data_IF_078944496907
#
_entry.id   IF_078944496907
#
_cell.length_a   1.000
_cell.length_b   1.000
_cell.length_c   1.000
_cell.angle_alpha   90.00
_cell.angle_beta   90.00
_cell.angle_gamma   90.00
#
_symmetry.space_group_name_H-M   'P 1'
#
loop_
_entity.id
_entity.type
_entity.pdbx_description
1 polymer ?
#
# COMPACT_ATOMS: atom_id res chain seq x y z
N UNK A 1 -9.86 -5.18 -3.49
CA UNK A 1 -9.12 -6.51 -2.08
C UNK A 1 -7.96 -5.75 -1.78
N UNK A 2 -7.50 -5.76 -0.82
CA UNK A 2 -6.05 -5.74 0.11
C UNK A 2 -5.34 -6.32 0.38
N UNK A 3 -3.90 -7.02 -0.35
CA UNK A 3 -2.86 -7.58 0.29
C UNK A 3 -2.10 -6.91 0.81
N UNK A 4 -1.98 -7.47 2.06
CA UNK A 4 -0.59 -6.52 2.80
C UNK A 4 0.29 -7.91 3.25
N UNK A 5 1.66 -7.16 2.42
CA UNK A 5 2.69 -8.36 2.91
C UNK A 5 3.66 -7.37 3.85
N UNK A 6 3.83 -8.42 4.86
CA UNK A 6 5.12 -7.67 5.62
C UNK A 6 6.02 -8.46 6.09
N UNK A 7 7.61 -8.15 5.82
CA UNK A 7 8.74 -8.54 5.92
C UNK A 7 9.65 -7.90 6.85
N UNK A 8 10.40 -9.10 7.85
CA UNK A 8 10.80 -8.92 8.98
C UNK A 8 12.21 -8.09 8.68
N UNK A 9 12.46 -6.88 9.29
CA UNK A 9 13.90 -6.51 8.67
C UNK A 9 14.83 -7.28 9.86
N UNK A 10 15.67 -7.72 9.48
CA UNK A 10 17.08 -8.11 9.94
C UNK A 10 16.65 -9.72 10.60
N UNK A 11 16.00 -10.19 10.31
CA UNK A 11 15.66 -11.61 10.85
C UNK A 11 16.89 -12.53 11.14
N UNK A 12 17.54 -12.50 10.47
CA UNK A 12 19.27 -13.65 10.78
C UNK A 12 19.99 -12.71 11.77
N UNK A 13 19.78 -11.46 12.45
CA UNK A 13 20.66 -11.24 13.21
C UNK A 13 19.49 -10.58 14.80
N UNK A 14 18.27 -10.52 14.73
CA UNK A 14 17.41 -10.02 15.15
C UNK A 14 16.41 -11.59 16.29
N UNK A 15 16.20 -12.55 15.15
CA UNK A 15 15.86 -13.64 15.62
C UNK A 15 14.32 -13.69 14.72
N UNK A 16 14.31 -14.34 14.82
CA UNK A 16 12.68 -14.63 13.87
C UNK A 16 11.12 -14.25 14.75
N UNK A 17 10.43 -13.20 14.38
CA UNK A 17 9.37 -12.69 15.22
C UNK A 17 8.21 -12.73 14.41
N UNK A 18 7.91 -13.64 13.51
CA UNK A 18 6.93 -13.98 12.78
C UNK A 18 5.71 -14.77 13.99
N UNK A 19 5.81 -15.96 14.50
CA UNK A 19 5.47 -16.71 15.73
C UNK A 19 5.11 -15.82 16.39
N UNK A 20 5.54 -14.94 17.05
CA UNK A 20 5.31 -13.67 18.42
C UNK A 20 4.52 -12.88 17.43
N UNK A 21 4.22 -12.52 16.39
CA UNK A 21 3.17 -11.54 15.83
C UNK A 21 2.59 -12.53 15.73
N UNK A 22 2.19 -13.65 14.64
CA UNK A 22 0.71 -14.38 14.86
C UNK A 22 0.10 -14.64 15.97
N UNK A 23 1.13 -14.94 17.04
CA UNK A 23 0.15 -14.73 18.27
C UNK A 23 -0.19 -14.04 18.98
N UNK A 24 0.08 -12.89 18.86
CA UNK A 24 -0.34 -11.22 19.23
C UNK A 24 -1.46 -10.95 18.14
N UNK A 25 -1.25 -11.35 16.87
CA UNK A 25 -2.53 -10.64 15.81
C UNK A 25 -3.66 -11.26 16.30
N UNK A 26 -3.99 -12.50 17.16
CA UNK A 26 -5.32 -13.01 17.42
C UNK A 26 -6.45 -11.79 17.60
N UNK A 27 -6.15 -11.25 19.15
CA UNK A 27 -6.86 -9.81 19.19
C UNK A 27 -7.05 -8.91 18.17
N UNK A 28 -6.02 -8.55 17.12
CA UNK A 28 -6.21 -7.59 15.81
C UNK A 28 -7.42 -8.23 15.23
N UNK A 29 -7.22 -9.60 15.42
CA UNK A 29 -7.96 -10.41 13.80
C UNK A 29 -9.39 -10.62 14.30
N UNK A 30 -9.95 -10.65 15.99
CA UNK A 30 -11.41 -10.89 16.49
C UNK A 30 -11.96 -9.57 16.21
N UNK A 31 -10.48 -8.01 16.38
CA UNK A 31 -11.59 -6.83 16.15
C UNK A 31 -11.90 -6.71 14.62
N UNK A 32 -11.61 -7.50 13.92
CA UNK A 32 -11.45 -6.90 12.24
C UNK A 32 -11.84 -8.17 11.44
N UNK A 33 -12.48 -8.94 12.32
CA UNK A 33 -13.15 -10.11 11.59
C UNK A 33 -14.34 -9.84 10.03
N UNK A 34 -15.21 -8.72 10.39
CA UNK A 34 -15.83 -8.89 9.15
C UNK A 34 -14.55 -7.71 7.89
N UNK A 35 -13.67 -7.80 8.05
CA UNK A 35 -12.51 -6.85 7.09
C UNK A 35 -11.47 -8.41 6.69
N UNK A 36 -11.41 -9.40 7.62
CA UNK A 36 -10.23 -10.48 7.08
C UNK A 36 -11.23 -11.53 6.09
N UNK A 37 -10.31 -11.73 4.97
CA UNK A 37 -10.96 -12.42 3.83
C UNK A 37 -9.92 -13.81 4.16
N UNK A 38 -8.77 -13.84 3.86
CA UNK A 38 -7.77 -14.57 4.20
C UNK A 38 -6.86 -14.28 5.94
N UNK A 39 -6.84 -14.74 6.72
CA UNK A 39 -6.35 -14.47 8.32
C UNK A 39 -4.54 -14.33 7.68
N UNK A 40 -4.33 -13.68 8.77
CA UNK A 40 -2.63 -13.18 8.54
C UNK A 40 -1.81 -14.60 8.60
N UNK A 41 -1.09 -14.85 7.55
CA UNK A 41 -0.21 -16.09 7.73
C UNK A 41 1.46 -16.18 7.82
N UNK A 42 1.99 -17.31 7.94
CA UNK A 42 3.51 -17.24 7.30
C UNK A 42 3.55 -17.22 5.27
N UNK A 43 4.04 -16.64 5.32
CA UNK A 43 4.96 -16.83 3.92
C UNK A 43 5.66 -17.67 3.50
N UNK A 44 6.88 -16.82 3.21
CA UNK A 44 8.03 -17.67 2.93
C UNK A 44 9.11 -16.75 3.75
N UNK A 45 9.92 -17.68 4.67
CA UNK A 45 10.49 -17.10 5.62
C UNK A 45 10.54 -16.23 6.61
N UNK A 46 10.86 -15.02 6.61
CA UNK A 46 10.60 -14.22 7.87
C UNK A 46 9.35 -13.15 6.80
N UNK A 47 8.50 -13.63 6.10
CA UNK A 47 7.74 -12.56 5.52
C UNK A 47 5.92 -13.45 5.62
N UNK A 48 5.30 -12.51 6.13
CA UNK A 48 3.69 -13.10 6.99
C UNK A 48 2.77 -11.73 5.88
N UNK A 49 1.47 -12.48 5.29
CA UNK A 49 0.34 -11.69 4.48
C UNK A 49 -0.95 -12.13 4.84
N UNK A 50 -1.31 -11.08 4.31
CA UNK A 50 -3.14 -11.29 4.70
C UNK A 50 -3.68 -10.44 3.90
N UNK A 51 -4.86 -10.92 3.88
CA UNK A 51 -5.91 -10.48 2.78
C UNK A 51 -7.37 -9.66 3.35
N UNK A 52 -7.49 -8.66 2.88
CA UNK A 52 -8.51 -7.74 3.70
C UNK A 52 -9.64 -6.90 2.56
N UNK A 53 -10.81 -7.19 2.79
CA UNK A 53 -11.68 -6.43 2.40
C UNK A 53 -11.95 -4.92 2.28
N UNK A 54 -11.64 -4.15 3.17
CA UNK A 54 -11.52 -3.08 4.20
C UNK A 54 -10.31 -2.33 4.19
N UNK A 55 -10.61 -0.98 3.46
CA UNK A 55 -8.96 -0.42 3.60
C UNK A 55 -8.61 0.02 4.91
N UNK A 56 -9.94 0.54 5.62
CA UNK A 56 -9.32 1.38 6.99
C UNK A 56 -8.54 -0.06 8.07
N UNK A 57 -9.16 -1.16 7.95
CA UNK A 57 -8.38 -2.34 8.24
C UNK A 57 -7.13 -2.80 7.98
N UNK A 58 -6.58 -2.58 6.86
CA UNK A 58 -5.39 -2.49 5.96
C UNK A 58 -4.44 -1.21 6.18
N UNK A 59 -5.30 0.32 6.39
CA UNK A 59 -3.98 1.30 6.98
C UNK A 59 -3.85 0.86 8.64
N UNK A 60 -4.94 0.70 9.59
CA UNK A 60 -4.75 0.20 10.50
C UNK A 60 -3.54 -1.13 11.09
N UNK A 61 -3.43 -1.70 10.12
CA UNK A 61 -2.79 -3.09 10.56
C UNK A 61 -1.19 -2.76 9.85
N UNK A 62 -0.73 -2.08 8.97
CA UNK A 62 -0.04 -1.36 8.51
C UNK A 62 0.93 -0.20 9.32
N UNK A 63 -0.18 0.31 9.98
CA UNK A 63 0.58 1.36 11.41
C UNK A 63 0.99 0.69 12.49
N UNK A 64 -0.18 -0.54 13.37
CA UNK A 64 0.27 -1.58 14.09
C UNK A 64 1.86 -2.15 13.77
N UNK A 65 1.70 -2.75 12.57
CA UNK A 65 3.28 -3.41 11.79
C UNK A 65 4.56 -2.20 12.16
N UNK A 66 4.27 -1.11 11.42
CA UNK A 66 4.88 0.35 11.85
C UNK A 66 5.57 0.43 13.05
N UNK A 67 4.34 0.38 14.69
CA UNK A 67 4.73 0.33 15.56
C UNK A 67 5.71 -0.62 15.97
N UNK A 68 5.57 -1.51 15.82
CA UNK A 68 6.18 -3.09 16.12
C UNK A 68 7.77 -2.72 15.90
N UNK A 69 8.53 -1.66 14.37
CA UNK A 69 9.52 -1.20 14.19
C UNK A 69 10.10 -2.24 13.61
N UNK A 70 10.09 -3.41 12.94
CA UNK A 70 10.83 -4.30 12.58
C UNK A 70 10.17 -4.69 11.66
N UNK A 71 9.33 -4.27 10.70
CA UNK A 71 8.23 -4.43 9.88
C UNK A 71 8.75 -3.54 8.78
N UNK A 72 8.53 -4.09 7.65
CA UNK A 72 8.78 -3.58 6.05
C UNK A 72 7.32 -3.82 5.48
N UNK A 73 6.54 -2.84 5.26
CA UNK A 73 4.94 -3.37 4.76
C UNK A 73 4.87 -3.01 3.54
N UNK A 74 4.27 -3.77 2.64
CA UNK A 74 4.15 -3.55 1.30
C UNK A 74 1.93 -3.91 1.41
N UNK A 75 1.47 -2.58 0.49
CA UNK A 75 0.15 -2.95 0.30
C UNK A 75 -0.67 -3.09 -1.01
N UNK A 76 -0.43 -4.17 -1.38
CA UNK A 76 -1.58 -4.33 -2.81
C UNK A 76 -2.72 -4.01 -2.83
N UNK A 77 -3.34 -2.94 -3.64
CA UNK A 77 -4.60 -3.08 -3.99
C UNK A 77 -4.88 -3.05 -5.48
N UNK A 78 -5.92 -3.90 -5.84
CA UNK A 78 -7.08 -4.06 -7.04
C UNK A 78 -7.22 -5.56 -6.71
N UNK A 79 -8.05 -6.32 -8.05
CA UNK A 79 -8.97 -7.12 -8.01
C UNK A 79 -8.16 -8.83 -7.57
N UNK A 80 -8.74 -9.51 -6.88
CA UNK A 80 -8.29 -11.02 -7.09
C UNK A 80 -8.60 -12.07 -8.11
N UNK A 81 -7.88 -12.65 -8.51
CA UNK A 81 -8.25 -14.01 -9.78
C UNK A 81 -9.18 -15.15 -8.87
N UNK A 82 -7.99 -15.37 -8.15
CA UNK A 82 -8.78 -16.65 -7.40
C UNK A 82 -8.31 -16.78 -6.00
N UNK A 83 -9.00 -16.50 -5.02
CA UNK A 83 -8.95 -16.42 -3.43
C UNK A 83 -8.74 -18.36 -3.15
N UNK A 84 -8.27 -19.02 -3.12
CA UNK A 84 -7.78 -20.03 -1.75
C UNK A 84 -8.02 -20.13 -0.76
N UNK A 85 -8.06 -21.26 -0.03
CA UNK A 85 -7.94 -21.51 1.81
C UNK A 85 -6.67 -20.61 1.92
N UNK A 86 -5.80 -20.48 1.81
CA UNK A 86 -4.54 -19.70 1.86
C UNK A 86 -4.01 -18.84 0.59
N UNK A 87 -3.63 -17.64 1.27
CA UNK A 87 -2.84 -16.47 0.77
C UNK A 87 -1.58 -16.72 -0.16
N UNK A 88 -1.08 -17.64 0.36
CA UNK A 88 0.47 -18.45 -0.77
C UNK A 88 -0.29 -19.43 -1.59
N UNK A 89 -2.14 -19.89 -2.10
CA UNK A 89 -2.35 -20.58 -2.88
C UNK A 89 -3.14 -19.42 -3.85
N UNK A 90 -2.99 -18.49 -3.24
CA UNK A 90 -4.31 -16.93 -4.01
C UNK A 90 -3.88 -16.43 -5.24
N UNK A 91 -4.36 -15.75 -5.70
CA UNK A 91 -3.59 -15.62 -7.23
C UNK A 91 -4.06 -14.00 -7.37
N UNK A 92 -3.57 -13.29 -8.07
CA UNK A 92 -4.33 -12.01 -8.71
C UNK A 92 -3.66 -10.43 -8.50
N UNK A 93 -4.02 -9.33 -9.48
CA UNK A 93 -3.03 -8.24 -9.07
C UNK A 93 -3.23 -7.44 -7.68
N UNK A 94 -3.88 -7.68 -6.98
CA UNK A 94 -3.75 -7.12 -5.33
C UNK A 94 -2.35 -8.07 -4.83
N UNK A 95 -2.19 -9.13 -5.35
CA UNK A 95 -0.73 -9.83 -4.85
C UNK A 95 0.32 -9.09 -5.68
N UNK A 96 0.18 -9.39 -6.56
CA UNK A 96 1.64 -8.80 -7.81
C UNK A 96 1.56 -7.18 -6.91
N UNK A 97 1.01 -6.69 -6.94
CA UNK A 97 1.22 -4.95 -6.12
C UNK A 97 1.77 -5.27 -4.71
N UNK A 98 1.22 -6.14 -4.12
CA UNK A 98 1.53 -6.26 -2.50
C UNK A 98 3.39 -6.71 -2.72
N UNK A 99 3.27 -7.74 -3.57
CA UNK A 99 5.15 -8.37 -3.50
C UNK A 99 5.82 -7.17 -4.19
N UNK A 100 5.39 -6.62 -5.20
CA UNK A 100 5.97 -4.80 -5.40
C UNK A 100 6.57 -3.82 -4.64
N UNK A 101 4.68 -4.14 -3.41
CA UNK A 101 5.18 -2.84 -2.76
C UNK A 101 6.25 -3.20 -1.43
N UNK A 102 6.36 -4.43 -0.96
CA UNK A 102 7.22 -4.58 0.48
C UNK A 102 8.24 -5.07 -0.37
N UNK A 103 8.88 -5.36 -1.50
CA UNK A 103 10.13 -5.02 -2.03
C UNK A 103 10.61 -3.60 -2.16
N UNK A 104 9.88 -2.65 -2.38
CA UNK A 104 10.10 -1.33 -2.67
C UNK A 104 10.28 -1.04 -0.93
N UNK A 105 9.32 -1.28 0.05
CA UNK A 105 9.55 -0.66 1.36
C UNK A 105 10.80 -1.34 2.29
N UNK A 106 11.09 -2.29 1.79
CA UNK A 106 13.01 -2.88 2.19
C UNK A 106 13.93 -2.11 1.59
N UNK A 107 13.58 -0.87 0.47
CA UNK A 107 14.62 -0.54 0.69
C UNK A 107 14.55 0.67 1.38
N UNK A 108 16.14 1.40 0.95
CA UNK A 108 16.94 2.25 1.97
C UNK A 108 16.27 4.03 1.35
N UNK A 109 15.91 3.57 0.22
CA UNK A 109 15.02 5.38 -0.27
C UNK A 109 13.77 5.61 0.31
N UNK A 110 12.89 4.53 0.77
CA UNK A 110 11.91 4.71 1.45
C UNK A 110 12.07 6.24 2.84
N UNK A 111 11.41 6.96 2.87
CA UNK A 111 11.36 7.50 4.22
C UNK A 111 10.87 6.85 5.40
N UNK A 112 10.12 5.71 5.20
CA UNK A 112 9.56 5.12 5.96
C UNK A 112 9.18 3.75 5.50
N UNK A 113 9.34 2.75 5.94
CA UNK A 113 9.32 1.34 5.37
C UNK A 113 7.65 0.43 5.02
N UNK A 114 6.72 1.49 4.55
CA UNK A 114 5.45 1.44 4.00
C UNK A 114 5.11 1.96 2.45
N UNK A 115 4.81 0.78 1.79
CA UNK A 115 4.53 1.67 0.36
C UNK A 115 3.34 0.29 -0.06
N UNK A 116 2.67 1.63 -1.13
CA UNK A 116 1.40 1.33 -1.59
C UNK A 116 1.89 0.98 -3.01
N UNK A 117 0.99 -0.07 -3.77
CA UNK A 117 0.65 -0.42 -5.03
C UNK A 117 -0.51 -0.47 -5.18
N UNK A 118 -0.87 -0.55 -6.95
CA UNK A 118 -2.58 -1.02 -7.25
C UNK A 118 -2.49 -0.53 -8.63
N UNK A 119 -3.36 -0.49 -9.45
CA UNK A 119 -4.16 -0.41 -10.83
C UNK A 119 -3.87 1.14 -11.29
N UNK A 120 -4.06 2.20 -10.14
CA UNK A 120 -4.54 3.15 -10.24
C UNK A 120 -2.89 3.91 -9.35
N UNK A 121 -1.88 3.72 -10.24
CA UNK A 121 -0.25 4.04 -9.37
C UNK A 121 -0.32 5.90 -9.16
N UNK A 122 -0.87 6.91 -9.91
CA UNK A 122 -0.94 7.84 -8.94
C UNK A 122 -2.01 7.99 -7.41
N UNK A 123 -3.12 7.46 -7.19
CA UNK A 123 -3.69 7.02 -6.15
C UNK A 123 -2.93 6.40 -5.18
N UNK A 124 -1.77 5.15 -5.72
CA UNK A 124 -1.39 4.18 -4.66
C UNK A 124 0.03 5.37 -4.07
N UNK A 125 0.52 5.99 -5.05
CA UNK A 125 1.12 6.94 -4.70
C UNK A 125 0.99 7.80 -3.92
N UNK A 126 0.05 8.92 -3.76
CA UNK A 126 -0.60 9.38 -2.84
C UNK A 126 -0.85 9.04 -1.21
N UNK A 127 -1.40 7.61 -1.58
CA UNK A 127 -1.78 7.01 0.07
C UNK A 127 -0.17 6.85 0.38
N UNK A 128 0.89 5.92 -0.86
CA UNK A 128 1.77 5.87 0.19
C UNK A 128 2.79 6.71 0.74
N UNK A 129 2.90 8.44 0.29
CA UNK A 129 3.03 9.12 0.61
C UNK A 129 2.28 9.83 2.66
N UNK A 130 0.92 9.63 2.05
CA UNK A 130 0.42 10.19 3.45
C UNK A 130 0.68 8.43 4.51
N UNK A 131 0.84 7.31 4.25
CA UNK A 131 0.64 6.48 5.00
C UNK A 131 2.31 6.75 5.54
N UNK A 132 3.29 7.29 4.78
CA UNK A 132 5.17 7.68 5.53
C UNK A 132 4.68 8.76 6.29
N UNK A 133 4.06 9.25 6.12
CA UNK A 133 4.11 10.22 6.92
C UNK A 133 3.22 10.05 8.42
N UNK A 134 2.71 9.24 8.55
CA UNK A 134 1.85 8.61 9.61
C UNK A 134 2.64 7.42 10.35
N UNK A 135 3.63 7.10 9.39
CA UNK A 135 4.23 6.40 9.84
C UNK A 135 5.20 6.66 10.90
N UNK A 136 5.79 8.14 10.48
CA UNK A 136 6.93 8.95 10.91
C UNK A 136 6.23 9.36 12.30
N UNK A 137 5.14 10.05 12.27
CA UNK A 137 4.19 10.04 13.73
C UNK A 137 4.22 8.88 14.26
N UNK A 138 3.86 7.45 14.08
CA UNK A 138 4.02 6.08 15.20
C UNK A 138 4.96 5.96 15.31
N UNK A 139 5.98 6.33 14.45
CA UNK A 139 7.48 5.19 14.85
C UNK A 139 8.15 6.87 16.15
N UNK A 140 7.62 8.30 15.74
CA UNK A 140 8.40 8.81 17.12
C UNK A 140 7.34 9.28 18.42
N UNK A 141 5.90 8.16 18.33
CA UNK A 141 5.84 8.40 19.35
C UNK A 141 6.58 7.72 20.21
N UNK A 142 6.74 8.17 21.62
CA UNK A 142 7.02 8.21 22.67
C UNK A 142 6.27 6.89 23.76
N UNK A 143 7.18 6.34 24.38
CA UNK A 143 6.87 4.99 25.17
C UNK A 143 5.35 5.53 26.27
N UNK A 144 5.52 7.02 27.30
CA UNK A 144 4.29 7.93 27.49
C UNK A 144 3.43 8.17 26.87
N UNK A 145 3.52 8.44 25.96
CA UNK A 145 2.39 9.03 24.51
C UNK A 145 1.79 7.45 23.87
N UNK A 146 2.19 6.16 23.88
CA UNK A 146 1.74 5.11 23.57
C UNK A 146 1.19 4.97 24.67
N UNK A 147 1.43 4.55 26.22
CA UNK A 147 0.15 4.58 27.07
C UNK A 147 -0.86 4.74 27.08
N UNK A 148 -1.09 6.03 26.85
CA UNK A 148 -2.19 7.01 26.51
C UNK A 148 -3.08 6.84 24.94
N UNK A 149 -2.38 6.86 24.17
CA UNK A 149 -2.81 5.82 23.10
C UNK A 149 -3.69 4.68 22.80
N UNK A 150 -2.90 3.63 23.70
CA UNK A 150 -3.50 2.62 23.97
C UNK A 150 -4.68 2.68 24.65
N UNK A 151 -4.76 3.79 25.99
CA UNK A 151 -6.04 3.27 26.83
C UNK A 151 -7.44 4.11 26.00
N UNK A 152 -7.11 5.06 25.26
CA UNK A 152 -7.82 6.33 24.42
C UNK A 152 -8.22 5.25 23.35
N UNK A 153 -7.45 4.35 22.72
CA UNK A 153 -8.44 3.18 21.69
C UNK A 153 -9.25 2.69 22.03
N UNK A 154 -9.17 2.28 23.50
CA UNK A 154 -10.41 1.46 24.44
C UNK A 154 -11.49 1.85 24.78
N UNK A 155 -11.73 3.43 24.28
CA UNK A 155 -12.65 4.35 24.56
C UNK A 155 -12.52 4.80 25.80
N UNK A 156 -11.63 4.60 26.52
CA UNK A 156 -11.81 5.51 27.48
C UNK A 156 -11.60 7.39 27.66
N UNK A 157 -12.26 7.84 28.90
CA UNK A 157 -12.31 8.94 28.87
C UNK A 157 -10.45 10.02 28.83
N UNK A 158 -10.06 11.12 28.80
CA UNK A 158 -9.13 11.64 29.69
C UNK A 158 -8.80 11.55 30.86
N UNK A 159 -9.81 11.55 31.85
CA UNK A 159 -10.16 11.44 32.91
C UNK A 159 -9.95 10.44 34.02
N UNK A 160 -10.43 8.93 33.12
CA UNK A 160 -10.23 7.62 33.49
C UNK A 160 -8.44 7.15 33.11
N UNK A 161 -8.36 7.88 32.09
CA UNK A 161 -6.35 7.65 31.55
C UNK A 161 -5.63 7.79 32.93
N UNK A 162 -5.99 9.46 33.35
CA UNK A 162 -5.23 10.11 34.38
C UNK A 162 -5.28 9.44 35.62
N UNK A 163 -6.33 8.48 35.78
CA UNK A 163 -6.98 7.90 37.07
C UNK A 163 -5.54 6.76 37.10
N UNK A 164 -6.13 5.87 35.95
CA UNK A 164 -5.04 4.78 35.25
C UNK A 164 -3.88 4.82 35.49
N UNK A 165 -3.30 5.79 34.83
CA UNK A 165 -1.88 6.57 35.28
C UNK A 165 -1.40 6.80 36.27
N UNK A 166 -2.35 6.97 37.02
CA UNK A 166 -1.52 8.35 38.19
C UNK A 166 -0.83 9.34 38.14
N UNK A 167 -1.58 10.09 36.65
CA UNK A 167 -1.12 11.63 36.49
C UNK A 167 -2.18 12.88 36.19
N UNK A 168 -2.14 13.69 35.90
CA UNK A 168 -2.79 14.51 35.93
C UNK A 168 -3.95 14.71 34.84
N UNK A 169 -4.91 15.25 34.38
CA UNK A 169 -5.65 15.18 33.21
C UNK A 169 -5.01 16.28 32.62
N UNK A 170 -4.24 17.26 32.77
CA UNK A 170 -3.36 18.43 32.60
C UNK A 170 -2.19 17.31 31.79
N UNK A 171 -1.66 16.62 32.25
CA UNK A 171 -0.40 15.67 31.73
C UNK A 171 -0.94 14.45 30.84
N UNK A 172 -2.16 14.20 30.99
CA UNK A 172 -2.91 13.47 29.60
C UNK A 172 -2.85 14.36 28.48
N UNK A 173 -3.60 15.27 28.63
CA UNK A 173 -3.59 16.30 27.43
C UNK A 173 -2.47 16.84 26.58
N UNK A 174 -1.12 17.35 27.55
CA UNK A 174 -0.13 17.52 26.79
C UNK A 174 0.67 15.83 26.18
N UNK A 175 0.35 14.85 26.84
CA UNK A 175 0.45 13.49 25.66
C UNK A 175 0.02 13.55 24.82
N UNK A 176 -1.38 13.46 24.65
CA UNK A 176 -1.79 13.43 23.72
C UNK A 176 -1.63 14.36 22.34
N UNK A 177 -1.43 15.52 22.72
CA UNK A 177 -0.70 16.36 22.14
C UNK A 177 0.79 16.69 21.07
N UNK A 178 1.31 16.10 22.16
CA UNK A 178 2.86 15.21 21.86
C UNK A 178 3.10 14.68 21.17
N UNK A 179 2.08 13.39 21.03
CA UNK A 179 1.76 12.08 20.63
C UNK A 179 1.07 12.19 19.36
N UNK A 180 0.42 13.41 18.83
CA UNK A 180 -0.46 13.76 17.85
C UNK A 180 -1.46 12.10 17.47
N UNK A 181 -2.18 12.16 18.33
CA UNK A 181 -3.14 11.45 18.93
C UNK A 181 -4.06 11.69 17.75
N UNK A 182 -4.99 12.66 18.21
CA UNK A 182 -6.13 13.43 17.27
C UNK A 182 -6.11 13.39 16.07
N UNK A 183 -4.48 14.19 15.76
CA UNK A 183 -3.95 14.49 13.93
C UNK A 183 -3.88 13.18 13.57
N UNK A 184 -3.11 11.91 13.81
CA UNK A 184 -3.32 10.57 13.58
C UNK A 184 -4.82 10.06 12.57
N UNK A 185 -5.45 9.95 13.87
CA UNK A 185 -6.97 9.37 13.89
C UNK A 185 -7.85 10.21 12.87
N UNK A 186 -7.36 11.47 13.14
CA UNK A 186 -8.09 12.42 11.96
C UNK A 186 -7.85 12.15 10.66
N UNK A 187 -6.54 11.51 10.16
CA UNK A 187 -6.37 11.30 8.58
C UNK A 187 -6.44 10.00 8.31
N UNK A 188 -6.61 9.01 9.15
CA UNK A 188 -6.59 7.59 8.66
C UNK A 188 -7.74 7.11 7.52
N UNK A 189 -8.79 8.12 8.10
CA UNK A 189 -9.98 7.70 6.76
C UNK A 189 -9.49 8.46 5.36
N UNK A 190 -8.97 9.40 5.53
CA UNK A 190 -8.49 9.71 4.35
C UNK A 190 -7.07 8.78 3.51
N UNK A 191 -6.36 8.35 4.78
CA UNK A 191 -5.32 7.24 4.06
C UNK A 191 -6.56 5.84 3.56
N UNK A 192 -7.11 5.65 4.38
CA UNK A 192 -8.27 4.19 3.49
C UNK A 192 -8.90 4.19 2.08
N UNK A 193 -9.77 6.34 1.97
CA UNK A 193 -10.38 6.55 1.19
C UNK A 193 -8.66 6.81 -0.39
N UNK A 194 -7.77 7.14 -0.24
CA UNK A 194 -6.83 7.18 -0.88
C UNK A 194 -6.19 5.37 -1.32
N UNK A 195 -6.29 4.60 -0.46
CA UNK A 195 -6.14 3.38 -0.73
C UNK A 195 -7.15 2.41 -1.61
N UNK A 196 -8.05 2.68 -1.37
CA UNK A 196 -9.58 2.46 -2.22
C UNK A 196 -9.10 2.58 -3.44
N UNK A 197 -8.83 4.26 -3.61
CA UNK A 197 -8.72 4.60 -5.03
C UNK A 197 -7.23 3.94 -5.45
N UNK A 198 -6.33 3.31 -4.70
CA UNK A 198 -5.35 2.57 -5.49
C UNK A 198 -5.94 1.27 -6.02
N UNK A 199 -6.98 1.12 -5.96
CA UNK A 199 -7.76 -0.26 -6.69
C UNK A 199 -8.01 0.25 -8.36
N UNK A 200 -7.77 1.33 -8.27
CA UNK A 200 -8.36 1.44 -9.61
C UNK A 200 -9.73 1.57 -10.17
N UNK A 201 -10.04 1.81 -11.44
CA UNK A 201 -11.82 1.60 -11.53
C UNK A 201 -11.54 0.07 -11.62
N UNK A 202 -13.02 0.37 -11.12
CA UNK A 202 -13.44 -1.93 -11.27
C UNK A 202 -13.89 -1.69 -12.82
N UNK A 203 -12.92 -2.21 -13.49
CA UNK A 203 -12.96 -2.68 -14.96
C UNK A 203 -14.58 -3.39 -15.07
N UNK A 204 -15.51 -2.06 -15.94
CA UNK A 204 -16.69 -2.08 -16.77
C UNK A 204 -15.38 -2.84 -17.77
N UNK A 205 -16.07 -4.29 -18.52
CA UNK A 205 -15.53 -4.46 -19.75
C UNK A 205 -15.55 -4.14 -20.69
N UNK A 206 -14.57 -4.26 -21.78
CA UNK A 206 -14.23 -3.46 -22.63
C UNK A 206 -15.51 -2.87 -23.52
N UNK A 207 -15.98 -1.62 -23.28
CA UNK A 207 -17.20 -1.05 -23.84
C UNK A 207 -16.68 -1.35 -25.80
N UNK A 208 -17.43 -2.24 -26.21
CA UNK A 208 -17.24 -2.19 -27.76
C UNK A 208 -17.78 -1.27 -28.37
N UNK A 209 -16.62 -0.43 -28.75
CA UNK A 209 -16.51 0.85 -29.95
C UNK A 209 -17.73 0.25 -30.66
N UNK A 210 -19.32 0.58 -30.55
CA UNK A 210 -19.50 0.63 -31.95
C UNK A 210 -19.07 1.47 -32.83
N UNK A 211 -18.91 1.40 -33.71
CA UNK A 211 -18.33 1.90 -35.29
C UNK A 211 -20.17 1.81 -36.05
N UNK A 212 -20.49 2.66 -35.54
CA UNK A 212 -21.87 3.25 -36.39
C UNK A 212 -20.88 3.96 -37.57
N UNK A 213 -20.43 2.76 -38.59
CA UNK A 213 -20.19 3.55 -40.08
C UNK A 213 -21.67 3.74 -40.84
N UNK A 214 -22.09 5.00 -41.08
CA UNK A 214 -22.95 5.45 -41.91
C UNK A 214 -22.15 6.02 -42.58
N UNK A 215 -22.49 4.81 -43.91
CA UNK A 215 -22.04 4.51 -45.48
C UNK A 215 -22.78 5.38 -46.29
N UNK A 216 -22.77 6.54 -46.46
CA UNK A 216 -23.56 7.47 -47.62
C UNK A 216 -22.64 7.85 -48.62
N UNK A 217 -22.42 7.69 -49.95
CA UNK A 217 -22.17 8.74 -51.03
C UNK A 217 -21.34 8.50 -52.00
N UNK A 218 -21.49 7.99 -52.88
CA UNK A 218 -21.37 8.05 -54.49
C UNK A 218 -20.13 9.26 -54.53
N UNK A 219 -19.68 9.12 -55.53
CA UNK A 219 -18.82 10.13 -56.07
C UNK A 219 -17.53 9.51 -56.74
N UNK A 220 -17.65 9.59 -58.59
CA UNK A 220 -16.77 9.28 -59.35
C UNK A 220 -15.80 10.29 -59.91
N UNK A 221 -14.50 9.92 -60.19
CA UNK A 221 -13.24 10.89 -60.76
C UNK A 221 -12.42 10.60 -60.91
N UNK A 222 -12.41 10.31 -61.82
CA UNK A 222 -10.95 9.93 -62.94
C UNK A 222 -9.60 11.41 -62.78
N UNK A 223 -8.63 10.75 -62.09
CA UNK A 223 -7.20 11.70 -62.43
C UNK A 223 -6.18 11.28 -62.43
N UNK A 224 -5.51 10.50 -63.88
CA UNK A 224 -4.40 10.32 -63.88
C UNK A 224 -2.94 11.01 -63.67
N UNK A 225 -1.66 10.62 -63.03
CA UNK A 225 -0.77 11.42 -62.83
C UNK A 225 0.71 10.74 -62.46
N UNK A 226 1.22 10.29 -63.54
CA UNK A 226 2.67 9.80 -63.40
C UNK A 226 3.54 10.72 -63.12
N UNK A 227 4.62 9.95 -61.98
CA UNK A 227 5.57 11.02 -61.48
C UNK A 227 7.37 9.93 -61.26
N UNK A 228 8.16 9.61 -62.26
CA UNK A 228 9.03 8.99 -61.78
C UNK A 228 10.48 9.87 -60.87
N UNK A 229 11.21 9.28 -60.16
CA UNK A 229 12.31 9.93 -59.92
C UNK A 229 13.20 9.20 -58.49
N UNK A 230 14.27 8.78 -59.57
CA UNK A 230 14.96 7.58 -59.01
C UNK A 230 16.19 8.92 -58.07
N UNK A 231 16.75 8.52 -56.54
CA UNK A 231 18.07 8.73 -56.25
C UNK A 231 18.59 8.18 -55.27
N UNK A 232 19.76 7.37 -55.92
CA UNK A 232 20.65 6.83 -54.82
C UNK A 232 21.72 7.42 -53.95
N UNK A 233 21.80 7.39 -53.00
CA UNK A 233 22.98 8.09 -52.35
C UNK A 233 23.42 7.61 -51.12
N UNK A 234 24.51 5.96 -50.92
CA UNK A 234 25.47 5.80 -50.16
C UNK A 234 26.55 6.83 -49.34
N UNK A 235 26.76 6.65 -48.12
CA UNK A 235 27.63 6.95 -46.90
C UNK A 235 27.92 6.49 -46.13
N UNK A 236 28.47 5.77 -45.62
CA UNK A 236 29.42 5.26 -44.21
C UNK A 236 30.67 5.69 -44.42
N UNK A 237 31.58 6.24 -43.26
CA UNK A 237 31.71 5.78 -42.23
C UNK A 237 32.39 6.52 -41.13
N UNK A 238 33.13 5.61 -40.37
CA UNK A 238 34.09 5.72 -39.54
C UNK A 238 34.70 6.61 -38.25
N UNK A 239 34.82 5.33 -37.39
CA UNK A 239 35.09 6.00 -35.66
C UNK A 239 36.30 6.03 -36.04
N UNK A 240 37.45 6.86 -34.84
CA UNK A 240 38.57 6.67 -34.23
C UNK A 240 38.20 6.19 -32.75
N UNK A 241 39.35 5.89 -32.21
CA UNK A 241 39.58 5.46 -30.96
C UNK A 241 40.40 6.48 -30.61
N UNK A 242 40.61 6.08 -28.71
CA UNK A 242 41.37 6.40 -28.24
C UNK A 242 41.98 7.64 -27.38
N UNK A 243 42.27 6.71 -26.43
CA UNK A 243 43.48 7.36 -25.24
C UNK A 243 43.20 8.58 -23.75
N UNK A 244 42.45 8.16 -22.82
CA UNK A 244 43.50 8.22 -21.54
C UNK A 244 42.52 7.54 -20.82
#
# INVERSE_FOLDING_TARGET
MFVLTADQHASKVRGDKVAALLDAQEGWDRAHADAVVLPLERTVGDEVQIVLSDPSAAVDLALHLIRLGEWAVGIGAGPTDALAETSRASSGPAFVHARTAVERARGRAVPAPVVVTGEDTSAAERATALLQLLAAVVRRRSAPGWEVADLLVGGALQKDVAATLGISEQAVSQRVRSAMIEEERAVRPLAAELLTGAVGPSGTGPQARSRTGTDTGTGTGTGNGNGNGNGNGNDTPRVPKENR
#
